data_IF_163567782372
#
_entry.id   IF_163567782372
#
_cell.length_a   1.000
_cell.length_b   1.000
_cell.length_c   1.000
_cell.angle_alpha   90.00
_cell.angle_beta   90.00
_cell.angle_gamma   90.00
#
_symmetry.space_group_name_H-M   'P 1'
#
loop_
_entity.id
_entity.type
_entity.pdbx_description
1 polymer ?
#
# COMPACT_ATOMS: atom_id res chain seq x y z
N UNK A 1 -11.02 8.64 10.41
CA UNK A 1 -10.01 8.60 9.28
C UNK A 1 -9.75 7.26 9.07
N UNK A 2 -9.45 6.63 7.62
CA UNK A 2 -9.27 5.46 7.73
C UNK A 2 -7.24 5.67 7.39
N UNK A 3 -7.02 4.82 8.08
CA UNK A 3 -5.49 4.99 8.00
C UNK A 3 -4.72 3.67 7.76
N UNK A 4 -3.91 3.43 6.57
CA UNK A 4 -3.33 2.44 6.13
C UNK A 4 -2.21 2.05 6.13
N UNK A 5 -1.90 1.39 7.48
CA UNK A 5 -0.23 1.01 7.65
C UNK A 5 0.56 0.70 6.87
N UNK A 6 1.54 1.16 6.37
CA UNK A 6 2.95 0.91 5.49
C UNK A 6 3.56 -0.54 6.04
N UNK A 7 4.06 -1.66 6.46
CA UNK A 7 4.77 -2.35 7.06
C UNK A 7 6.24 -2.98 6.49
N UNK A 8 7.13 -3.19 7.07
CA UNK A 8 8.24 -3.97 6.47
C UNK A 8 7.93 -4.69 5.67
N UNK A 9 7.13 -5.83 5.91
CA UNK A 9 7.10 -7.10 5.49
C UNK A 9 5.37 -7.46 5.07
N UNK A 10 5.47 -8.54 4.20
CA UNK A 10 3.68 -9.04 4.22
C UNK A 10 3.57 -9.95 5.41
N UNK A 11 2.99 -9.12 6.38
CA UNK A 11 2.32 -9.74 7.52
C UNK A 11 2.01 -8.86 8.87
N UNK A 12 0.94 -9.20 9.56
CA UNK A 12 0.35 -8.62 10.80
C UNK A 12 1.33 -8.56 11.96
N UNK A 13 2.46 -9.26 11.87
CA UNK A 13 3.82 -8.73 13.14
C UNK A 13 4.90 -8.56 12.70
N UNK A 14 4.81 -8.08 11.00
CA UNK A 14 5.44 -6.78 10.41
C UNK A 14 5.42 -5.49 10.70
N UNK A 15 6.64 -4.85 11.35
CA UNK A 15 6.56 -3.58 12.20
C UNK A 15 5.72 -2.60 10.80
N UNK A 16 5.31 -1.29 11.57
CA UNK A 16 5.22 -0.57 10.86
C UNK A 16 5.84 0.76 10.60
N UNK A 17 6.06 0.74 9.65
CA UNK A 17 7.48 1.55 8.99
C UNK A 17 6.64 3.30 8.61
N UNK A 18 5.39 3.44 8.46
CA UNK A 18 4.78 4.13 7.84
C UNK A 18 3.16 4.09 8.11
N UNK A 19 2.87 4.65 7.39
CA UNK A 19 0.77 5.30 6.83
C UNK A 19 0.50 6.18 5.86
N UNK A 20 -0.34 5.39 5.26
CA UNK A 20 -0.80 6.50 4.24
C UNK A 20 -2.40 6.51 4.37
N UNK A 21 -2.53 7.82 4.18
CA UNK A 21 -4.29 8.43 4.72
C UNK A 21 -5.03 7.65 2.97
N UNK A 22 -6.42 7.61 3.45
CA UNK A 22 -7.26 7.50 2.02
C UNK A 22 -7.45 8.94 1.38
N UNK A 23 -7.01 8.11 0.10
CA UNK A 23 -6.93 9.10 -0.81
C UNK A 23 -5.62 9.43 -1.49
N UNK A 24 -4.62 8.83 -0.81
CA UNK A 24 -2.72 9.27 -1.45
C UNK A 24 -2.71 8.01 -2.49
N UNK A 25 -2.42 8.17 -3.60
CA UNK A 25 -1.66 7.31 -4.75
C UNK A 25 -0.66 6.87 -4.16
N UNK A 26 -0.41 5.77 -3.99
CA UNK A 26 0.49 4.39 -3.82
C UNK A 26 0.64 3.85 -5.42
N UNK A 27 2.22 3.84 -5.60
CA UNK A 27 3.21 3.22 -6.66
C UNK A 27 3.03 1.96 -6.67
N UNK A 28 2.54 1.73 -7.04
CA UNK A 28 2.57 -0.72 -6.88
C UNK A 28 3.32 -1.07 -7.68
N UNK A 29 4.51 -1.31 -7.32
CA UNK A 29 5.60 -2.47 -7.79
C UNK A 29 5.68 -4.07 -7.46
N UNK A 30 4.86 -4.20 -7.08
CA UNK A 30 4.58 -5.77 -6.46
C UNK A 30 3.49 -5.84 -6.07
N UNK A 31 3.50 -7.60 -5.93
CA UNK A 31 1.87 -7.91 -5.08
C UNK A 31 2.43 -9.57 -4.72
N UNK A 32 1.86 -9.72 -3.10
CA UNK A 32 2.02 -10.79 -2.67
C UNK A 32 0.23 -10.99 -2.31
N UNK A 33 0.05 -12.75 -1.94
CA UNK A 33 -1.43 -12.61 -1.63
C UNK A 33 -1.68 -11.72 -0.09
N UNK A 34 -2.84 -11.22 -0.36
CA UNK A 34 -3.49 -10.25 -0.12
C UNK A 34 -2.38 -8.98 0.61
N UNK A 35 -1.31 -8.33 -0.41
CA UNK A 35 -0.11 -7.39 0.14
C UNK A 35 -0.36 -7.33 -1.28
N UNK A 36 0.37 -5.83 -1.29
CA UNK A 36 0.57 -4.82 -2.08
C UNK A 36 1.83 -4.62 -1.46
N UNK A 37 3.25 -4.34 -2.92
CA UNK A 37 4.24 -3.66 -2.33
C UNK A 37 3.91 -2.39 -3.15
N UNK A 38 4.22 -1.16 -2.31
CA UNK A 38 4.28 0.07 -3.09
C UNK A 38 5.64 0.72 -2.35
N UNK A 39 5.52 2.10 -3.60
CA UNK A 39 6.44 3.15 -3.36
C UNK A 39 5.06 3.92 -2.81
N UNK A 40 5.57 4.82 -1.84
CA UNK A 40 4.95 6.04 -1.34
C UNK A 40 5.52 7.59 -2.51
N UNK A 41 4.64 8.32 -2.35
CA UNK A 41 4.78 9.90 -2.87
C UNK A 41 6.96 10.57 -2.30
N UNK A 42 6.77 10.04 -1.20
CA UNK A 42 8.20 10.27 -0.25
C UNK A 42 8.83 9.54 -0.68
N UNK A 43 9.19 8.76 -1.31
CA UNK A 43 10.07 7.45 -1.83
C UNK A 43 10.23 6.35 -0.67
N UNK A 44 9.46 6.37 -0.05
CA UNK A 44 9.56 4.69 1.27
C UNK A 44 8.82 3.90 0.44
N UNK A 45 9.77 2.68 0.81
CA UNK A 45 9.00 1.11 0.37
C UNK A 45 8.25 0.78 1.29
N UNK A 46 7.45 0.31 1.04
CA UNK A 46 6.83 -1.30 1.80
C UNK A 46 5.58 -1.76 1.81
N UNK A 47 4.87 -2.56 2.37
CA UNK A 47 3.55 -3.22 2.19
C UNK A 47 2.53 -2.64 2.69
N UNK A 48 1.35 -2.73 1.74
CA UNK A 48 -0.19 -2.37 2.25
C UNK A 48 -0.73 -3.56 2.08
N UNK A 49 -1.84 -3.91 2.77
CA UNK A 49 -2.81 -4.98 2.29
C UNK A 49 -3.86 -4.37 1.54
N UNK A 50 -4.42 -4.91 0.44
CA UNK A 50 -4.91 -5.06 -0.92
C UNK A 50 -6.23 -5.01 -0.18
N UNK A 51 -6.73 -5.20 0.89
CA UNK A 51 -8.37 -4.98 1.08
C UNK A 51 -8.77 -3.65 1.37
N UNK A 52 -7.48 -2.77 1.66
CA UNK A 52 -7.73 -1.53 2.03
C UNK A 52 -7.33 -0.02 0.74
N UNK A 53 -6.84 -0.89 -0.40
CA UNK A 53 -6.63 -0.22 -1.66
C UNK A 53 -7.84 -0.38 -2.72
N UNK A 54 -7.57 0.77 -3.55
CA UNK A 54 -8.76 0.44 -4.58
C UNK A 54 -8.05 0.68 -6.15
N UNK A 55 -7.41 -0.62 -6.78
CA UNK A 55 -6.82 -0.46 -7.95
C UNK A 55 -7.27 1.36 -8.78
N UNK A 56 -6.23 1.76 -8.93
CA UNK A 56 -6.98 2.93 -9.58
C UNK A 56 -6.75 2.38 -10.94
N UNK A 57 -7.44 1.62 -11.55
CA UNK A 57 -7.49 1.52 -13.16
C UNK A 57 -8.12 2.88 -13.68
N UNK A 58 -7.46 4.16 -14.44
CA UNK A 58 -8.63 4.50 -15.23
C UNK A 58 -9.56 3.38 -15.89
N UNK A 59 -10.26 4.47 -16.78
CA UNK A 59 -11.61 3.84 -17.69
C UNK A 59 -10.56 3.09 -18.68
N UNK A 60 -10.23 1.80 -18.68
CA UNK A 60 -10.05 1.34 -19.48
C UNK A 60 -10.88 1.43 -20.98
N UNK A 61 -10.73 2.12 -21.88
CA UNK A 61 -11.54 2.59 -22.85
C UNK A 61 -12.40 1.73 -23.76
#
# INVERSE_FOLDING_TARGET
MQILNIRSGPGFEEEVIGQAILGEILGVIGAAPGWLYVKTEEGRYGWVKTEYTQEMSGPVG
#
